data_IF_624276973764
#
_entry.id   IF_624276973764
#
_cell.length_a   1.000
_cell.length_b   1.000
_cell.length_c   1.000
_cell.angle_alpha   90.00
_cell.angle_beta   90.00
_cell.angle_gamma   90.00
#
_symmetry.space_group_name_H-M   'P 1'
#
loop_
_entity.id
_entity.type
_entity.pdbx_description
1 polymer ?
#
# COMPACT_ATOMS: atom_id res chain seq x y z
N UNK A 1 19.76 8.99 -5.76
CA UNK A 1 19.06 8.11 -4.98
C UNK A 1 17.45 7.77 -5.48
N UNK A 2 16.99 6.72 -5.02
CA UNK A 2 15.65 6.28 -5.42
C UNK A 2 14.91 7.17 -4.70
N UNK A 3 13.58 7.62 -5.32
CA UNK A 3 12.54 8.49 -4.57
C UNK A 3 11.65 7.54 -3.63
N UNK A 4 11.50 7.70 -2.78
CA UNK A 4 10.45 7.55 -1.66
C UNK A 4 9.24 8.06 -1.34
N UNK A 5 8.10 8.41 -1.60
CA UNK A 5 7.11 8.56 -1.23
C UNK A 5 6.53 8.36 -0.18
N UNK A 6 5.45 8.65 0.68
CA UNK A 6 4.64 8.30 1.82
C UNK A 6 3.37 8.91 1.51
N UNK A 7 2.05 8.70 2.26
CA UNK A 7 0.54 9.08 1.95
C UNK A 7 0.40 7.95 3.35
N UNK A 8 -0.54 8.70 3.88
CA UNK A 8 -1.63 8.55 4.73
C UNK A 8 -3.23 8.30 4.47
N UNK A 9 -3.23 6.89 4.99
CA UNK A 9 -4.86 7.00 4.41
C UNK A 9 -5.98 6.96 5.60
N UNK A 10 -6.80 7.40 5.66
CA UNK A 10 -8.22 7.99 6.65
C UNK A 10 -8.75 6.41 6.90
N UNK A 11 -9.07 5.97 8.14
CA UNK A 11 -10.12 4.67 8.16
C UNK A 11 -11.88 5.42 7.59
N UNK A 12 -11.85 4.77 7.04
CA UNK A 12 -13.38 4.83 6.22
C UNK A 12 -14.91 3.82 6.57
N UNK A 13 -16.03 4.34 6.89
CA UNK A 13 -16.61 2.83 6.84
C UNK A 13 -17.43 2.57 5.27
N UNK A 14 -16.82 3.46 4.33
CA UNK A 14 -17.31 2.31 3.59
C UNK A 14 -16.35 1.44 2.99
N UNK A 15 -17.25 0.46 2.17
CA UNK A 15 -16.15 -0.57 1.60
C UNK A 15 -15.19 -0.30 1.16
N UNK A 16 -13.74 -1.18 1.22
CA UNK A 16 -12.82 -0.73 -0.15
C UNK A 16 -13.32 -0.88 -1.89
N UNK A 17 -12.96 -0.01 -2.62
CA UNK A 17 -13.07 -0.54 -3.86
C UNK A 17 -12.21 -1.70 -4.34
N UNK A 18 -11.09 -2.12 -3.90
CA UNK A 18 -10.26 -2.98 -3.62
C UNK A 18 -9.90 -3.81 -2.29
N UNK A 19 -9.64 -4.92 -2.55
CA UNK A 19 -9.69 -5.95 -1.84
C UNK A 19 -8.30 -6.41 -2.14
N UNK A 20 -7.38 -6.41 -0.78
CA UNK A 20 -6.38 -7.09 -0.91
C UNK A 20 -6.04 -8.59 -0.36
N UNK A 21 -5.35 -9.33 -0.66
CA UNK A 21 -5.52 -11.14 -0.09
C UNK A 21 -3.95 -11.83 -0.15
N UNK A 22 -4.20 -12.14 0.72
CA UNK A 22 -2.63 -13.02 0.69
C UNK A 22 -3.04 -14.61 0.70
N UNK A 23 -2.38 -15.35 -0.18
CA UNK A 23 -2.57 -16.61 -0.60
C UNK A 23 -2.89 -17.10 -1.62
N UNK A 24 -2.84 -17.94 -2.28
CA UNK A 24 -3.25 -18.71 -3.68
C UNK A 24 -4.55 -18.20 -3.99
N UNK A 25 -4.67 -18.45 -5.56
CA UNK A 25 -6.24 -17.46 -6.24
C UNK A 25 -6.85 -19.01 -6.18
N UNK A 26 -8.22 -19.11 -5.95
CA UNK A 26 -9.13 -20.37 -5.59
C UNK A 26 -8.90 -21.11 -7.11
N UNK A 27 -8.91 -20.87 -7.76
CA UNK A 27 -8.84 -21.44 -9.19
C UNK A 27 -7.59 -22.67 -9.45
N UNK A 28 -7.02 -22.02 -8.27
CA UNK A 28 -5.42 -22.82 -8.44
C UNK A 28 -5.10 -23.55 -7.15
N UNK A 29 -6.05 -23.12 -6.02
CA UNK A 29 -6.19 -24.30 -4.74
C UNK A 29 -6.50 -25.83 -4.61
N UNK A 30 -6.27 -26.78 -4.17
CA UNK A 30 -6.86 -28.13 -4.35
C UNK A 30 -8.47 -27.82 -3.76
N UNK A 31 -9.07 -28.27 -4.67
CA UNK A 31 -10.47 -28.33 -4.58
C UNK A 31 -11.37 -26.73 -4.98
N UNK A 32 -11.16 -25.85 -5.33
CA UNK A 32 -11.39 -25.00 -5.76
C UNK A 32 -11.54 -23.80 -4.59
N UNK A 33 -11.36 -24.29 -3.26
CA UNK A 33 -12.03 -23.44 -1.83
C UNK A 33 -10.88 -22.27 -1.71
N UNK A 34 -11.26 -20.60 -1.67
CA UNK A 34 -11.17 -19.42 -1.38
C UNK A 34 -10.19 -19.92 0.01
N UNK A 35 -9.01 -20.42 0.24
CA UNK A 35 -8.13 -20.18 1.69
C UNK A 35 -7.50 -18.65 2.01
N UNK A 36 -7.55 -17.67 0.60
CA UNK A 36 -7.30 -16.32 0.90
C UNK A 36 -7.44 -15.60 2.21
N UNK A 37 -6.39 -15.31 2.94
CA UNK A 37 -6.97 -14.11 4.22
C UNK A 37 -6.87 -12.70 3.41
N UNK A 38 -7.98 -12.16 3.59
CA UNK A 38 -7.99 -10.70 3.24
C UNK A 38 -6.99 -10.20 4.04
N UNK A 39 -6.30 -8.87 3.59
CA UNK A 39 -5.63 -7.80 4.12
C UNK A 39 -6.16 -6.94 4.53
N UNK A 40 -5.29 -6.33 5.55
CA UNK A 40 -6.24 -5.25 6.49
C UNK A 40 -5.99 -3.77 6.04
N UNK A 41 -6.87 -3.04 5.77
CA UNK A 41 -7.12 -1.71 5.22
C UNK A 41 -6.03 -0.74 5.78
N UNK A 42 -5.13 -0.38 5.28
CA UNK A 42 -4.14 -0.08 5.08
C UNK A 42 -3.81 1.64 5.77
N UNK A 43 -2.86 1.73 6.82
CA UNK A 43 -3.08 2.89 7.27
C UNK A 43 -1.95 3.87 6.49
N UNK A 44 -0.68 3.18 5.98
CA UNK A 44 0.35 4.59 5.74
C UNK A 44 0.44 3.41 3.74
N UNK A 45 0.79 4.29 2.96
CA UNK A 45 1.23 3.98 1.48
C UNK A 45 2.82 4.57 1.06
N UNK A 46 3.50 3.90 0.75
CA UNK A 46 4.46 4.00 0.42
C UNK A 46 4.64 3.72 -0.43
N UNK A 47 5.18 4.69 -1.75
CA UNK A 47 6.16 4.56 -3.22
C UNK A 47 7.51 4.35 -3.14
N UNK A 48 7.94 3.02 -3.48
CA UNK A 48 9.04 2.99 -4.04
C UNK A 48 9.46 2.81 -4.81
N UNK A 49 10.64 3.64 -5.84
CA UNK A 49 11.21 3.29 -7.30
C UNK A 49 12.58 2.05 -6.81
N UNK A 50 12.14 0.90 -7.54
CA UNK A 50 13.12 0.02 -7.31
C UNK A 50 13.70 -0.15 -8.66
N UNK A 51 14.93 -1.54 -8.85
CA UNK A 51 15.44 -1.91 -9.87
C UNK A 51 14.32 -2.41 -10.59
N UNK A 52 13.90 -2.27 -11.55
CA UNK A 52 13.05 -2.89 -12.77
C UNK A 52 11.41 -2.85 -12.45
N UNK A 53 11.67 -1.44 -11.36
CA UNK A 53 9.82 -0.27 -11.74
C UNK A 53 9.67 0.27 -10.27
N UNK A 54 8.43 0.75 -10.08
CA UNK A 54 8.25 1.12 -8.94
C UNK A 54 6.96 0.63 -8.34
N UNK A 55 7.19 0.46 -7.09
CA UNK A 55 6.26 -0.39 -6.11
C UNK A 55 5.27 0.78 -5.20
N UNK A 56 4.33 0.20 -5.27
CA UNK A 56 2.99 0.80 -3.84
C UNK A 56 3.21 -0.12 -3.14
N UNK A 57 3.72 -0.11 -2.43
CA UNK A 57 3.11 -0.50 -0.77
C UNK A 57 2.47 0.00 0.30
N UNK A 58 1.55 -1.58 0.77
CA UNK A 58 0.98 -1.09 1.88
C UNK A 58 1.04 -1.37 3.29
N UNK A 59 0.66 -0.63 4.71
CA UNK A 59 0.67 -1.00 5.92
C UNK A 59 0.01 -0.81 6.56
N UNK A 60 -0.79 -1.65 7.30
CA UNK A 60 -1.79 -0.94 8.43
C UNK A 60 -1.59 -0.60 9.72
N UNK A 61 -2.10 -0.21 10.37
CA UNK A 61 -2.10 0.71 11.69
C UNK A 61 -0.62 0.26 12.61
N UNK A 62 -0.68 -1.49 12.57
CA UNK A 62 0.61 -1.58 13.85
C UNK A 62 1.67 -1.71 12.88
N UNK A 63 1.91 -1.15 11.41
CA UNK A 63 2.92 -1.38 10.61
C UNK A 63 3.18 -2.58 9.90
N UNK A 64 2.12 -3.87 9.99
CA UNK A 64 2.11 -5.12 9.49
C UNK A 64 1.59 -4.90 7.91
N UNK A 65 2.74 -5.47 7.39
CA UNK A 65 2.35 -5.69 5.32
C UNK A 65 1.15 -5.98 5.15
N UNK A 66 0.79 -5.04 4.25
CA UNK A 66 -0.82 -5.19 4.06
C UNK A 66 -1.06 -5.28 2.20
N UNK A 67 -0.20 -5.37 1.93
CA UNK A 67 0.06 -6.05 0.02
C UNK A 67 1.07 -4.59 -0.65
N UNK A 68 1.36 -5.55 -1.55
CA UNK A 68 2.36 -4.27 -3.15
C UNK A 68 1.26 -4.66 -3.85
N UNK A 69 1.47 -4.02 -5.04
CA UNK A 69 1.86 -3.50 -6.77
C UNK A 69 2.42 -2.98 -6.53
N UNK A 70 3.09 -3.94 -7.85
CA UNK A 70 4.10 -3.11 -9.01
C UNK A 70 3.58 -2.21 -10.10
N UNK A 71 4.20 -1.18 -10.62
CA UNK A 71 3.59 -0.28 -11.53
C UNK A 71 5.38 -0.08 -12.21
N UNK A 72 4.86 0.17 -13.66
CA UNK A 72 5.54 0.99 -14.51
C UNK A 72 6.35 2.83 -14.06
N UNK A 73 6.05 3.26 -13.36
CA UNK A 73 5.88 4.77 -12.93
C UNK A 73 5.39 5.30 -11.99
N UNK A 74 5.95 6.28 -11.23
CA UNK A 74 5.21 6.74 -10.03
C UNK A 74 4.02 7.27 -9.87
N UNK A 75 3.36 7.70 -11.45
CA UNK A 75 2.27 8.38 -11.50
C UNK A 75 1.24 7.08 -11.85
N UNK A 76 1.61 5.84 -12.58
CA UNK A 76 0.86 4.84 -12.33
C UNK A 76 0.53 4.12 -10.90
N UNK A 77 1.13 4.15 -10.34
CA UNK A 77 1.00 4.35 -8.83
C UNK A 77 0.53 5.00 -7.80
N UNK A 78 0.73 6.42 -8.04
CA UNK A 78 -0.35 7.05 -7.46
C UNK A 78 -1.51 7.36 -8.00
N UNK A 79 -1.74 6.93 -9.57
CA UNK A 79 -2.96 6.47 -9.73
C UNK A 79 -3.85 5.58 -9.47
N UNK A 80 -3.09 4.59 -8.96
CA UNK A 80 -3.38 3.18 -7.90
C UNK A 80 -4.20 3.39 -6.89
N UNK A 81 -3.13 4.05 -6.29
CA UNK A 81 -3.77 4.77 -4.73
C UNK A 81 -4.53 5.41 -4.73
N UNK A 82 -5.03 6.62 -5.91
CA UNK A 82 -6.39 7.57 -6.03
C UNK A 82 -7.37 6.67 -6.29
N UNK A 83 -7.38 6.10 -7.27
CA UNK A 83 -8.35 4.75 -7.87
C UNK A 83 -9.08 3.95 -6.27
N UNK A 84 -7.94 3.78 -5.65
CA UNK A 84 -8.41 2.39 -4.62
C UNK A 84 -9.32 3.13 -3.03
N UNK A 85 -8.04 4.67 -3.00
CA UNK A 85 -8.68 4.67 -1.59
C UNK A 85 -9.61 6.49 -1.42
N UNK A 86 -9.25 7.12 -3.02
CA UNK A 86 -9.69 8.60 -3.20
C UNK A 86 -9.95 9.77 -2.18
N UNK A 87 -10.99 10.02 -1.43
CA UNK A 87 -10.94 11.30 -0.36
C UNK A 87 -10.10 10.61 0.84
N UNK A 88 -10.04 9.28 0.75
CA UNK A 88 -9.57 8.53 2.15
C UNK A 88 -7.70 9.06 1.96
N UNK A 89 -7.37 9.48 0.79
CA UNK A 89 -5.76 9.51 0.45
C UNK A 89 -5.59 10.94 0.92
N UNK A 90 -4.52 10.93 1.95
CA UNK A 90 -3.74 11.91 2.35
C UNK A 90 -2.61 12.27 1.15
N UNK A 91 -2.02 13.95 1.74
CA UNK A 91 -1.03 14.09 0.42
C UNK A 91 0.41 12.72 0.47
N UNK A 92 0.64 13.13 -0.49
CA UNK A 92 2.12 12.81 -0.80
C UNK A 92 3.01 13.53 -0.39
N UNK A 93 4.01 12.70 0.51
CA UNK A 93 5.05 13.71 1.20
C UNK A 93 6.19 12.93 0.98
N UNK A 94 7.36 13.40 0.47
CA UNK A 94 9.14 12.85 1.12
C UNK A 94 9.09 12.43 1.45
N UNK A 95 9.65 10.99 1.57
CA UNK A 95 10.27 10.42 2.62
C UNK A 95 11.81 10.84 2.80
N UNK A 96 12.23 11.44 3.74
CA UNK A 96 13.85 11.87 4.11
C UNK A 96 14.79 10.74 3.83
N UNK A 97 15.84 10.92 3.49
CA UNK A 97 16.70 10.04 3.55
C UNK A 97 17.18 9.73 4.35
N UNK A 98 18.07 8.22 4.43
CA UNK A 98 18.82 7.96 6.42
C UNK A 98 17.76 7.54 6.89
N UNK A 99 16.66 7.58 6.88
CA UNK A 99 15.29 6.73 7.98
C UNK A 99 15.77 5.17 8.01
N UNK A 100 15.59 4.98 9.05
CA UNK A 100 16.14 3.13 9.34
C UNK A 100 14.59 2.61 9.27
N UNK A 101 13.65 3.53 9.58
CA UNK A 101 12.21 2.77 9.70
C UNK A 101 11.70 3.36 9.00
N UNK A 102 11.24 3.20 7.91
CA UNK A 102 10.30 4.17 6.58
C UNK A 102 8.72 4.13 7.45
N UNK A 103 8.63 2.97 7.86
CA UNK A 103 6.91 2.71 7.90
C UNK A 103 6.91 3.35 9.30
N UNK A 104 7.20 3.18 10.41
CA UNK A 104 7.34 4.04 12.01
C UNK A 104 7.26 5.11 11.90
N UNK A 105 8.61 5.75 10.73
CA UNK A 105 8.64 7.62 10.61
C UNK A 105 7.52 8.08 10.19
N UNK A 106 6.15 7.03 9.00
CA UNK A 106 5.16 7.09 8.30
C UNK A 106 4.02 7.17 9.36
N UNK A 107 4.01 6.28 10.21
CA UNK A 107 2.89 5.88 10.90
C UNK A 107 2.96 7.25 12.03
N UNK A 108 4.60 8.29 12.77
CA UNK A 108 4.55 8.35 13.79
C UNK A 108 3.96 10.32 12.83
N UNK A 109 3.64 10.34 11.82
CA UNK A 109 3.25 11.43 11.11
C UNK A 109 1.83 12.03 11.03
N UNK A 110 1.49 12.89 10.79
CA UNK A 110 0.05 13.37 11.11
C UNK A 110 -0.03 13.29 9.66
N UNK A 111 -1.77 13.38 9.26
CA UNK A 111 -2.24 13.68 8.22
C UNK A 111 -1.96 14.96 7.41
#
# INVERSE_FOLDING_TARGET
MRERLFALVRQTKDLPRVKHFLGAPPEITVGGKDERKLLPWPRVLMIEEQSGGVFLFRFGEDGSFAGDTWHDSMDDAKRQAEYEYGDSLGEWKQMPSGIKDPVAFALSSNL
#
